data_IF_991847708884
#
_entry.id   IF_991847708884
#
_cell.length_a   1.000
_cell.length_b   1.000
_cell.length_c   1.000
_cell.angle_alpha   90.00
_cell.angle_beta   90.00
_cell.angle_gamma   90.00
#
_symmetry.space_group_name_H-M   'P 1'
#
loop_
_entity.id
_entity.type
_entity.pdbx_description
1 polymer ?
#
# COMPACT_ATOMS: atom_id res chain seq x y z
N UNK A 1 5.07 6.15 3.33
CA UNK A 1 5.42 6.38 2.00
C UNK A 1 3.85 6.19 1.57
N UNK A 2 3.26 6.94 0.47
CA UNK A 2 2.40 6.88 -0.33
C UNK A 2 2.58 6.14 -1.38
N UNK A 3 1.71 5.32 -2.07
CA UNK A 3 1.38 4.40 -2.68
C UNK A 3 2.42 3.13 -2.87
N UNK A 4 2.49 2.89 -1.57
CA UNK A 4 3.30 1.59 -1.31
C UNK A 4 3.13 0.87 -2.43
N UNK A 5 2.12 0.62 -2.89
CA UNK A 5 1.58 -0.70 -3.98
C UNK A 5 2.65 -0.99 -5.16
N UNK A 6 2.99 0.70 -5.42
CA UNK A 6 3.85 1.09 -6.74
C UNK A 6 5.33 0.28 -6.56
N UNK A 7 5.78 -0.10 -5.68
CA UNK A 7 6.84 -0.86 -5.31
C UNK A 7 6.93 -2.51 -5.76
N UNK A 8 4.93 -2.88 -5.71
CA UNK A 8 4.29 -4.65 -6.12
C UNK A 8 4.46 -4.07 -7.64
N UNK A 9 3.37 -3.29 -8.12
CA UNK A 9 3.50 -2.73 -9.45
C UNK A 9 2.81 -1.84 -9.53
N UNK A 10 3.35 -0.85 -10.95
CA UNK A 10 2.39 0.38 -11.17
C UNK A 10 2.15 0.30 -12.47
N UNK A 11 1.20 1.50 -12.13
CA UNK A 11 0.26 1.96 -13.48
C UNK A 11 0.98 2.24 -14.58
N UNK A 12 1.37 2.41 -15.91
CA UNK A 12 1.70 3.19 -16.60
C UNK A 12 1.05 3.38 -17.49
N UNK A 13 1.21 5.02 -18.42
CA UNK A 13 0.25 5.69 -19.17
C UNK A 13 1.29 6.48 -20.03
N UNK A 14 1.30 5.96 -20.90
CA UNK A 14 2.88 6.80 -22.41
C UNK A 14 1.92 7.84 -22.20
N UNK A 15 3.10 9.23 -22.13
CA UNK A 15 2.76 10.61 -22.52
C UNK A 15 1.99 11.14 -23.15
N UNK A 16 1.09 11.78 -23.03
CA UNK A 16 0.35 12.25 -24.73
C UNK A 16 -1.43 11.78 -24.40
N UNK A 17 -1.57 10.58 -23.74
CA UNK A 17 -2.78 10.20 -23.27
C UNK A 17 -3.78 11.45 -22.90
N UNK A 18 -5.00 11.34 -22.96
CA UNK A 18 -5.90 12.28 -22.62
C UNK A 18 -6.41 11.83 -21.20
N UNK A 19 -6.37 10.27 -21.10
CA UNK A 19 -6.91 9.76 -19.76
C UNK A 19 -5.92 8.50 -19.17
N UNK A 20 -6.01 8.48 -18.18
CA UNK A 20 -5.67 7.14 -17.22
C UNK A 20 -5.82 5.71 -17.92
N UNK A 21 -6.94 5.69 -18.75
CA UNK A 21 -7.25 4.33 -19.24
C UNK A 21 -6.57 3.76 -20.01
N UNK A 22 -5.86 4.15 -20.73
CA UNK A 22 -4.59 3.35 -21.81
C UNK A 22 -3.41 2.82 -21.15
N UNK A 23 -3.59 2.45 -19.84
CA UNK A 23 -2.19 1.92 -19.29
C UNK A 23 -2.04 0.80 -19.11
N UNK A 24 -0.67 0.48 -18.78
CA UNK A 24 -0.24 -0.90 -18.34
C UNK A 24 0.27 -1.57 -17.02
N UNK A 25 0.16 -2.23 -16.35
CA UNK A 25 0.73 -2.42 -15.14
C UNK A 25 1.96 -3.02 -15.43
N UNK A 26 3.27 -2.74 -14.56
CA UNK A 26 4.44 -2.44 -14.82
C UNK A 26 5.00 -3.14 -13.47
N UNK A 27 6.12 -4.32 -13.31
CA UNK A 27 6.48 -4.93 -12.19
C UNK A 27 7.44 -3.29 -11.41
N UNK A 28 7.03 -3.56 -9.77
CA UNK A 28 7.78 -2.73 -9.60
C UNK A 28 9.26 -3.27 -8.95
N UNK A 29 10.11 -2.84 -8.31
CA UNK A 29 10.95 -3.11 -7.30
C UNK A 29 11.02 -4.19 -6.27
N UNK A 30 9.46 -4.26 -5.53
CA UNK A 30 9.79 -4.91 -4.47
C UNK A 30 10.81 -5.14 -3.18
N UNK A 31 10.81 -5.77 -2.50
CA UNK A 31 11.95 -6.30 -1.42
C UNK A 31 13.43 -6.02 -1.96
N UNK A 32 13.83 -5.70 -3.24
CA UNK A 32 15.12 -4.84 -3.77
C UNK A 32 15.15 -3.76 -3.05
N UNK A 33 14.28 -3.00 -3.14
CA UNK A 33 13.92 -1.64 -3.06
C UNK A 33 13.83 -1.51 -1.53
N UNK A 34 13.09 -2.09 -0.73
CA UNK A 34 12.63 -2.34 0.67
C UNK A 34 13.93 -2.63 1.54
N UNK A 35 14.50 -3.27 1.16
CA UNK A 35 15.98 -4.12 1.55
C UNK A 35 17.27 -3.05 1.93
N UNK A 36 16.99 -2.25 0.70
CA UNK A 36 18.11 -1.25 0.66
C UNK A 36 17.98 -0.26 1.65
N UNK A 37 16.50 0.09 1.44
CA UNK A 37 16.29 1.42 2.82
C UNK A 37 15.88 0.79 3.56
N UNK A 38 15.93 -0.21 4.44
CA UNK A 38 15.73 -1.19 5.84
C UNK A 38 17.47 -1.04 5.97
N UNK A 39 18.46 -1.51 5.18
CA UNK A 39 19.80 -1.46 5.18
C UNK A 39 20.76 -0.48 5.35
N UNK A 40 20.35 0.57 4.74
CA UNK A 40 21.19 2.01 5.01
C UNK A 40 20.24 3.13 5.77
N UNK A 41 18.91 2.45 6.20
CA UNK A 41 18.35 3.34 7.47
C UNK A 41 17.71 2.30 8.50
N UNK A 42 18.62 1.48 9.24
CA UNK A 42 18.30 0.61 9.93
C UNK A 42 17.41 1.03 11.29
N UNK A 43 17.47 2.64 11.53
CA UNK A 43 16.93 2.84 12.40
C UNK A 43 15.71 3.74 12.12
N UNK A 44 15.38 4.47 10.59
CA UNK A 44 14.15 4.61 10.31
C UNK A 44 12.84 3.59 10.38
N UNK A 45 12.04 3.96 10.85
CA UNK A 45 10.60 3.26 10.66
C UNK A 45 9.63 3.87 9.47
N UNK A 46 9.14 3.05 8.55
CA UNK A 46 8.67 3.39 7.03
C UNK A 46 6.97 2.81 7.63
N UNK A 47 6.24 3.60 7.54
CA UNK A 47 4.55 3.69 7.37
C UNK A 47 3.95 3.10 5.71
N UNK A 48 3.84 2.12 5.45
CA UNK A 48 3.42 1.91 4.16
C UNK A 48 2.02 2.18 3.86
N UNK A 49 1.69 3.43 3.05
CA UNK A 49 -0.32 3.52 2.53
C UNK A 49 -0.27 2.68 1.43
N UNK A 50 -1.10 1.90 2.15
CA UNK A 50 -1.90 0.11 1.39
C UNK A 50 -3.04 0.24 1.25
N UNK A 51 -3.62 1.17 1.01
CA UNK A 51 -4.74 2.18 0.88
C UNK A 51 -5.29 1.45 -0.12
N UNK A 52 -6.65 1.49 -0.98
CA UNK A 52 -7.76 1.29 -2.23
C UNK A 52 -7.50 -0.37 -2.56
N UNK A 53 -7.50 -0.71 -3.68
CA UNK A 53 -7.28 -2.07 -4.15
C UNK A 53 -6.47 -3.02 -3.29
N UNK A 54 -6.95 -3.86 -2.64
CA UNK A 54 -5.90 -4.86 -2.10
C UNK A 54 -5.60 -6.15 -3.40
N UNK A 55 -4.50 -6.33 -3.84
CA UNK A 55 -4.20 -7.76 -4.55
C UNK A 55 -2.44 -8.35 -3.61
N UNK A 56 -3.06 -9.84 -3.77
CA UNK A 56 -2.77 -10.76 -3.23
C UNK A 56 -0.61 -10.55 -3.06
N UNK A 57 -0.44 -10.19 -3.98
CA UNK A 57 0.80 -8.92 -4.54
C UNK A 57 1.46 -8.49 -3.28
N UNK A 58 0.63 -7.20 -3.26
CA UNK A 58 0.85 -5.94 -2.56
C UNK A 58 0.88 -6.77 -1.25
N UNK A 59 -0.36 -6.89 -0.88
CA UNK A 59 -0.38 -7.89 0.82
C UNK A 59 1.18 -8.81 0.73
N UNK A 60 1.19 -9.45 -0.22
CA UNK A 60 2.46 -10.49 0.63
C UNK A 60 3.95 -9.74 0.83
N UNK A 61 4.05 -8.41 -0.17
CA UNK A 61 5.41 -7.13 0.11
C UNK A 61 4.91 -6.53 1.37
N UNK A 62 3.88 -6.44 1.59
CA UNK A 62 3.32 -5.87 2.92
C UNK A 62 4.48 -6.68 4.39
N UNK A 63 3.61 -7.55 3.94
CA UNK A 63 4.07 -8.59 5.20
C UNK A 63 5.66 -8.36 5.21
N UNK A 64 6.45 -8.87 3.97
CA UNK A 64 7.39 -9.39 3.48
C UNK A 64 8.56 -7.92 4.10
N UNK A 65 8.11 -6.64 3.91
CA UNK A 65 8.39 -5.47 3.94
C UNK A 65 8.92 -5.00 5.88
N UNK A 66 8.08 -5.70 6.48
CA UNK A 66 8.63 -5.32 8.13
C UNK A 66 7.65 -3.98 8.37
N UNK A 67 7.08 -3.46 7.49
CA UNK A 67 7.03 -1.75 7.85
C UNK A 67 4.49 -2.35 7.97
N UNK A 68 4.50 -1.42 9.08
CA UNK A 68 3.24 -1.19 8.60
C UNK A 68 2.07 -0.57 7.70
N UNK A 69 0.81 -0.97 7.87
CA UNK A 69 0.16 -0.79 6.89
C UNK A 69 -1.34 0.13 7.55
N UNK A 70 -1.89 1.09 6.61
CA UNK A 70 -2.76 1.79 7.33
C UNK A 70 -4.29 1.31 8.01
N UNK A 71 -4.60 1.94 8.57
CA UNK A 71 -6.28 1.46 8.52
C UNK A 71 -6.69 2.71 8.78
N UNK A 72 -8.08 3.60 8.29
CA UNK A 72 -8.62 4.59 8.00
C UNK A 72 -10.33 4.46 8.49
N UNK A 73 -10.62 4.82 9.81
CA UNK A 73 -12.07 4.54 10.15
C UNK A 73 -12.98 4.39 9.54
N UNK A 74 -12.71 6.25 8.51
CA UNK A 74 -13.54 6.77 8.04
C UNK A 74 -14.13 5.91 7.08
N UNK A 75 -13.57 5.04 5.98
CA UNK A 75 -13.73 3.99 5.78
C UNK A 75 -14.45 2.58 6.18
N UNK A 76 -14.58 2.61 7.15
CA UNK A 76 -15.23 1.42 8.24
C UNK A 76 -16.28 0.70 7.96
N UNK A 77 -17.49 2.15 7.55
CA UNK A 77 -18.66 2.08 7.19
C UNK A 77 -19.17 1.98 5.58
N UNK A 78 -18.43 2.02 4.96
CA UNK A 78 -18.98 1.77 3.52
C UNK A 78 -19.43 1.12 3.39
N UNK A 79 -21.02 0.98 2.82
CA UNK A 79 -21.45 -0.36 2.57
C UNK A 79 -21.47 -0.80 1.43
N UNK A 80 -20.47 -0.47 0.52
CA UNK A 80 -19.61 -1.04 -0.96
C UNK A 80 -18.57 -2.13 -0.53
N UNK A 81 -17.85 -1.96 0.96
CA UNK A 81 -17.20 -2.44 1.30
C UNK A 81 -16.87 -3.61 2.50
N UNK A 82 -16.89 -5.11 2.38
CA UNK A 82 -17.12 -5.45 3.75
C UNK A 82 -15.36 -5.30 4.15
N UNK A 83 -15.36 -3.72 4.74
CA UNK A 83 -13.93 -3.47 4.84
C UNK A 83 -13.13 -3.94 6.21
N UNK A 84 -11.85 -4.55 5.69
CA UNK A 84 -11.12 -4.66 6.68
C UNK A 84 -10.47 -2.69 7.12
N UNK A 85 -11.18 -2.41 7.08
CA UNK A 85 -11.57 -1.01 7.82
C UNK A 85 -11.97 -1.23 8.93
N UNK A 86 -13.02 -1.84 9.86
CA UNK A 86 -13.47 -2.28 11.13
C UNK A 86 -12.30 -2.48 11.97
N UNK A 87 -12.48 -1.79 12.99
CA UNK A 87 -11.76 -1.84 14.23
C UNK A 87 -11.03 -3.56 14.91
N UNK A 88 -11.82 -4.42 15.04
CA UNK A 88 -12.03 -6.03 15.36
C UNK A 88 -11.14 -6.74 14.26
N UNK A 89 -10.67 -6.06 12.84
CA UNK A 89 -10.11 -6.82 11.77
C UNK A 89 -8.73 -6.16 11.76
N UNK A 90 -8.37 -5.21 12.92
CA UNK A 90 -6.99 -4.69 12.68
C UNK A 90 -6.11 -6.13 13.29
N UNK A 91 -4.88 -5.80 12.72
CA UNK A 91 -3.85 -6.46 12.53
C UNK A 91 -3.01 -5.41 13.64
N UNK A 92 -2.01 -6.10 15.08
CA UNK A 92 -1.50 -5.44 15.99
C UNK A 92 -0.61 -4.43 14.94
N UNK A 93 -0.23 -4.76 13.87
CA UNK A 93 0.84 -4.29 13.37
C UNK A 93 0.38 -2.95 12.31
N UNK A 94 -0.54 -2.12 12.66
CA UNK A 94 -0.94 -1.22 11.22
C UNK A 94 -1.17 0.34 12.74
N UNK A 95 -0.96 0.98 11.55
CA UNK A 95 -1.50 2.56 12.05
C UNK A 95 -2.87 3.16 11.72
N UNK A 96 -3.28 3.43 12.88
CA UNK A 96 -4.74 3.48 12.96
C UNK A 96 -5.49 5.03 12.67
N UNK A 97 -6.37 5.81 11.56
CA UNK A 97 -6.54 6.93 11.42
C UNK A 97 -7.59 6.97 11.95
N UNK A 98 -8.46 8.37 12.17
CA UNK A 98 -9.59 8.55 12.20
C UNK A 98 -10.34 8.60 10.42
N UNK A 99 -9.42 9.66 9.68
CA UNK A 99 -9.50 9.88 8.42
C UNK A 99 -8.07 10.96 8.07
N UNK A 100 -8.05 11.10 7.08
CA UNK A 100 -6.20 11.21 5.99
C UNK A 100 -6.41 12.41 4.82
#
# INVERSE_FOLDING_TARGET
IDHFRGFASYWSVPYGETTAKNGHWVTGPGMDLIDRLNGWFPQLEFIAEDLGYPTPEVAQLLHDSGWPGMKVLEFAFDSRDTSSYLPHTYTPHCICYTGT
#
